data_IF_976520522082
#
_entry.id   IF_976520522082
#
_cell.length_a   1.000
_cell.length_b   1.000
_cell.length_c   1.000
_cell.angle_alpha   90.00
_cell.angle_beta   90.00
_cell.angle_gamma   90.00
#
_symmetry.space_group_name_H-M   'P 1'
#
loop_
_entity.id
_entity.type
_entity.pdbx_description
1 polymer ?
#
# COMPACT_ATOMS: atom_id res chain seq x y z
N UNK A 1 -7.87 -20.06 4.15
CA UNK A 1 -9.15 -19.69 3.70
C UNK A 1 -10.22 -20.07 2.61
N UNK A 2 -11.80 -20.32 3.27
CA UNK A 2 -11.91 -21.09 2.12
C UNK A 2 -12.36 -19.94 1.08
N UNK A 3 -12.30 -20.72 -0.63
CA UNK A 3 -12.94 -20.20 -1.60
C UNK A 3 -14.37 -19.27 -1.95
N UNK A 4 -15.55 -19.31 -1.33
CA UNK A 4 -16.04 -18.40 -0.78
C UNK A 4 -15.28 -16.88 0.06
N UNK A 5 -14.47 -17.35 0.77
CA UNK A 5 -13.89 -16.31 1.66
C UNK A 5 -12.96 -15.66 1.10
N UNK A 6 -12.48 -16.05 -0.08
CA UNK A 6 -11.25 -15.20 -1.03
C UNK A 6 -11.70 -14.71 -1.92
N UNK A 7 -12.86 -14.95 -1.95
CA UNK A 7 -13.43 -14.00 -3.02
C UNK A 7 -14.52 -12.71 -2.62
N UNK A 8 -15.57 -13.18 -1.10
CA UNK A 8 -15.74 -12.25 -0.24
C UNK A 8 -14.23 -10.89 -0.35
N UNK A 9 -13.39 -11.27 0.31
CA UNK A 9 -11.84 -10.68 0.07
C UNK A 9 -11.34 -9.95 -0.94
N UNK A 10 -11.65 -10.28 -2.05
CA UNK A 10 -11.22 -9.48 -3.04
C UNK A 10 -12.37 -8.74 -3.57
N UNK A 11 -13.84 -8.89 -3.09
CA UNK A 11 -14.75 -7.73 -3.40
C UNK A 11 -14.75 -6.65 -2.37
N UNK A 12 -14.34 -7.46 -1.23
CA UNK A 12 -14.47 -6.15 -0.37
C UNK A 12 -12.92 -5.25 -0.31
N UNK A 13 -11.84 -5.87 -0.70
CA UNK A 13 -10.67 -5.30 -1.23
C UNK A 13 -11.18 -3.70 -2.34
N UNK A 14 -11.68 -4.35 -3.20
CA UNK A 14 -12.36 -3.54 -4.54
C UNK A 14 -13.15 -2.23 -3.92
N UNK A 15 -13.87 -2.79 -3.43
CA UNK A 15 -15.42 -1.75 -2.84
C UNK A 15 -14.65 -0.99 -1.88
N UNK A 16 -14.06 -1.13 -0.47
CA UNK A 16 -13.65 -0.46 0.24
C UNK A 16 -12.47 0.21 0.35
N UNK A 17 -11.55 0.03 -1.29
CA UNK A 17 -10.55 0.47 -1.57
C UNK A 17 -10.76 1.89 -3.05
N UNK A 18 -11.79 1.40 -3.68
CA UNK A 18 -11.64 2.19 -4.79
C UNK A 18 -13.23 2.28 -5.27
N UNK A 19 -14.06 2.14 -4.71
CA UNK A 19 -15.56 2.14 -5.30
C UNK A 19 -16.45 2.19 -4.13
N UNK A 20 -16.64 2.24 -3.03
CA UNK A 20 -17.00 2.43 -1.90
C UNK A 20 -18.44 3.46 -2.37
N UNK A 21 -18.32 4.87 -2.89
CA UNK A 21 -18.99 5.72 -3.50
C UNK A 21 -20.15 5.03 -4.53
N UNK A 22 -19.63 4.33 -5.28
CA UNK A 22 -19.90 3.51 -6.72
C UNK A 22 -21.09 2.71 -5.94
N UNK A 23 -21.25 2.02 -4.71
CA UNK A 23 -22.05 1.20 -4.08
C UNK A 23 -23.14 2.37 -3.47
N UNK A 24 -23.09 3.76 -3.30
CA UNK A 24 -23.88 4.19 -2.33
C UNK A 24 -22.95 3.47 -0.91
N UNK A 25 -22.06 3.62 -0.42
CA UNK A 25 -21.79 3.28 0.79
C UNK A 25 -21.10 5.05 0.71
N UNK A 26 -21.52 5.41 2.47
CA UNK A 26 -20.25 6.47 2.63
C UNK A 26 -19.49 6.12 3.50
N UNK A 27 -18.36 6.42 3.22
CA UNK A 27 -16.83 6.43 3.50
C UNK A 27 -16.63 7.40 4.29
N UNK A 28 -16.09 7.26 5.21
CA UNK A 28 -15.71 8.85 6.24
C UNK A 28 -14.11 8.84 5.97
N UNK A 29 -13.43 9.78 6.12
CA UNK A 29 -12.54 10.80 6.10
C UNK A 29 -11.49 9.33 6.53
N UNK A 30 -11.42 8.59 7.24
CA UNK A 30 -10.51 7.65 7.84
C UNK A 30 -10.87 6.34 6.88
N UNK A 31 -12.01 6.37 5.66
CA UNK A 31 -11.78 4.95 5.00
C UNK A 31 -12.76 4.06 5.65
N UNK A 32 -13.13 4.40 6.91
CA UNK A 32 -14.68 3.46 7.35
C UNK A 32 -15.93 3.84 6.75
N UNK A 33 -16.64 2.27 6.87
CA UNK A 33 -17.91 1.90 6.05
C UNK A 33 -18.65 1.61 7.28
N UNK A 34 -19.64 1.84 7.39
CA UNK A 34 -21.08 1.22 8.50
C UNK A 34 -21.04 -0.45 7.76
N UNK A 35 -20.83 -1.78 8.64
CA UNK A 35 -20.94 -3.03 8.24
C UNK A 35 -22.46 -2.92 7.96
N UNK A 36 -23.32 -2.06 8.69
CA UNK A 36 -24.74 -2.81 8.41
C UNK A 36 -24.74 -2.06 7.47
N UNK A 37 -24.46 -0.92 6.53
CA UNK A 37 -24.79 -0.51 5.79
C UNK A 37 -24.49 -1.18 4.09
N UNK A 38 -23.14 -1.62 4.61
CA UNK A 38 -22.52 -2.91 3.82
C UNK A 38 -22.86 -3.75 3.42
N UNK A 39 -23.54 -4.39 3.99
CA UNK A 39 -24.65 -6.12 4.45
C UNK A 39 -25.58 -6.02 3.67
N UNK A 40 -26.54 -4.53 3.94
CA UNK A 40 -27.66 -4.47 3.34
C UNK A 40 -27.38 -4.32 1.88
N UNK A 41 -26.61 -3.64 1.12
CA UNK A 41 -26.47 -3.23 -0.32
C UNK A 41 -26.92 -4.51 -1.27
N UNK A 42 -27.26 -4.65 -1.89
CA UNK A 42 -27.46 -5.57 -3.33
C UNK A 42 -26.70 -6.64 -3.29
N UNK A 43 -25.40 -5.99 -3.72
CA UNK A 43 -23.87 -6.67 -4.08
C UNK A 43 -23.37 -7.50 -3.37
N UNK A 44 -23.90 -7.26 -1.73
CA UNK A 44 -23.71 -8.07 -0.53
C UNK A 44 -24.06 -9.07 -0.10
N UNK A 45 -25.11 -9.05 -0.78
CA UNK A 45 -26.67 -10.28 -0.47
C UNK A 45 -25.59 -11.74 -0.13
N UNK A 46 -26.09 -12.11 0.81
CA UNK A 46 -25.03 -13.98 0.98
C UNK A 46 -24.35 -13.53 1.85
N UNK A 47 -23.60 -12.06 2.35
CA UNK A 47 -22.17 -11.44 3.36
C UNK A 47 -22.96 -12.01 4.37
N UNK A 48 -23.22 -13.01 5.14
CA UNK A 48 -23.28 -12.67 6.66
C UNK A 48 -22.83 -11.95 8.02
N UNK A 49 -22.90 -11.11 8.94
CA UNK A 49 -21.96 -10.45 9.45
C UNK A 49 -20.67 -11.80 10.20
N UNK A 50 -21.06 -12.98 10.69
CA UNK A 50 -20.47 -13.99 10.96
C UNK A 50 -18.57 -14.52 9.95
N UNK A 51 -19.62 -14.50 8.55
CA UNK A 51 -19.12 -14.56 7.59
C UNK A 51 -17.85 -13.61 7.02
N UNK A 52 -18.45 -12.46 7.51
CA UNK A 52 -17.26 -11.04 7.14
C UNK A 52 -16.35 -10.72 8.44
N UNK A 53 -16.37 -11.11 9.79
CA UNK A 53 -15.68 -11.60 10.72
C UNK A 53 -14.35 -12.65 10.64
N UNK A 54 -15.00 -13.65 9.64
CA UNK A 54 -14.10 -14.77 9.17
C UNK A 54 -13.34 -14.27 8.23
N UNK A 55 -14.07 -13.34 7.24
CA UNK A 55 -13.23 -13.07 5.93
C UNK A 55 -11.93 -11.85 6.79
N UNK A 56 -12.45 -11.24 7.92
CA UNK A 56 -11.35 -10.32 8.12
C UNK A 56 -9.99 -11.16 9.21
N UNK A 57 -10.65 -12.41 9.89
CA UNK A 57 -9.60 -13.33 10.74
C UNK A 57 -8.96 -14.10 10.07
N UNK A 58 -9.29 -14.52 9.08
CA UNK A 58 -8.63 -15.49 8.01
C UNK A 58 -7.71 -14.34 6.94
N UNK A 59 -7.94 -13.21 6.96
CA UNK A 59 -6.97 -12.69 6.26
C UNK A 59 -5.18 -12.15 6.46
N UNK A 60 -4.78 -13.48 5.86
CA UNK A 60 -3.51 -13.66 5.94
C UNK A 60 -2.51 -11.87 5.59
N UNK A 61 -3.48 -11.49 5.00
CA UNK A 61 -2.43 -10.15 4.90
C UNK A 61 -3.46 -8.98 5.55
N UNK A 62 -4.05 -9.31 6.79
CA UNK A 62 -4.77 -7.93 7.60
C UNK A 62 -4.89 -7.39 6.64
N UNK A 63 -5.67 -7.65 5.35
CA UNK A 63 -6.04 -6.55 4.82
C UNK A 63 -7.57 -5.44 5.42
N UNK A 64 -8.34 -5.69 5.83
CA UNK A 64 -9.33 -4.90 7.02
C UNK A 64 -9.01 -4.36 8.02
N UNK A 65 -9.61 -3.97 8.95
CA UNK A 65 -9.68 -3.04 9.93
C UNK A 65 -11.40 -2.75 10.55
N UNK A 66 -11.97 -4.03 11.46
CA UNK A 66 -12.88 -3.60 11.94
C UNK A 66 -12.86 -2.80 13.26
N UNK A 67 -13.61 -1.92 13.37
CA UNK A 67 -13.61 -1.08 14.25
C UNK A 67 -15.30 -1.05 15.00
N UNK A 68 -15.56 -1.12 16.48
CA UNK A 68 -16.49 -0.59 17.22
C UNK A 68 -17.03 0.31 17.71
N UNK A 69 -18.02 1.35 17.33
CA UNK A 69 -17.96 2.36 18.14
C UNK A 69 -18.10 1.97 19.53
N UNK A 70 -17.65 2.74 20.07
CA UNK A 70 -17.58 2.15 21.90
C UNK A 70 -19.14 2.77 22.49
N UNK A 71 -19.47 3.86 21.47
CA UNK A 71 -20.79 4.52 22.34
C UNK A 71 -22.00 4.12 21.87
N UNK A 72 -22.20 3.95 20.34
CA UNK A 72 -23.53 3.17 19.45
C UNK A 72 -23.66 1.66 19.14
N UNK A 73 -21.93 0.77 19.72
CA UNK A 73 -22.04 -0.51 19.34
C UNK A 73 -21.90 -0.59 17.89
N UNK A 74 -22.33 0.13 16.56
CA UNK A 74 -21.97 -0.08 15.48
C UNK A 74 -20.96 -0.34 14.89
N UNK A 75 -20.65 -1.13 14.28
CA UNK A 75 -19.48 -1.82 13.68
C UNK A 75 -19.40 -1.38 12.36
N UNK A 76 -17.64 -1.11 12.42
CA UNK A 76 -17.27 -0.46 11.14
C UNK A 76 -16.31 -1.10 10.31
N UNK A 77 -16.08 -1.00 9.35
CA UNK A 77 -15.38 -2.12 8.60
C UNK A 77 -13.92 -1.16 7.11
N UNK A 78 -12.54 -0.59 7.46
CA UNK A 78 -12.41 -0.15 6.29
C UNK A 78 -10.90 -0.92 6.04
N UNK A 79 -10.58 -0.69 4.82
CA UNK A 79 -9.44 -1.20 4.07
C UNK A 79 -7.91 -0.78 5.00
N UNK A 80 -6.54 -1.49 5.49
CA UNK A 80 -5.99 -1.77 6.38
C UNK A 80 -4.83 -0.28 5.21
N UNK A 81 -4.77 -0.41 4.19
CA UNK A 81 -4.28 0.60 3.10
C UNK A 81 -4.52 0.57 1.92
N UNK A 82 -4.18 1.13 1.14
CA UNK A 82 -4.60 0.88 -1.07
C UNK A 82 -5.79 1.56 -1.34
N UNK A 83 -6.12 2.36 -0.73
CA UNK A 83 -7.62 3.44 -1.22
C UNK A 83 -6.96 4.50 -2.27
N UNK A 84 -7.58 4.07 -3.78
CA UNK A 84 -7.82 5.32 -4.30
C UNK A 84 -8.61 6.35 -4.23
N UNK A 85 -9.91 6.67 -3.16
CA UNK A 85 -10.56 7.39 -2.68
C UNK A 85 -10.25 7.68 -2.02
N UNK A 86 -10.29 9.63 -2.01
CA UNK A 86 -9.29 10.41 -1.13
C UNK A 86 -9.52 10.22 -0.02
N UNK A 87 -8.68 10.37 1.14
CA UNK A 87 -9.06 9.89 2.65
C UNK A 87 -8.04 10.83 3.72
N UNK A 88 -8.50 10.97 4.93
CA UNK A 88 -7.09 11.88 5.70
C UNK A 88 -5.77 10.86 6.01
N UNK A 89 -4.42 10.55 5.63
CA UNK A 89 -3.37 10.04 5.83
C UNK A 89 -3.32 9.91 7.26
N UNK A 90 -3.17 10.85 7.99
CA UNK A 90 -3.23 10.57 9.44
C UNK A 90 -4.30 10.35 10.25
N UNK A 91 -5.31 9.80 9.88
CA UNK A 91 -6.57 9.33 10.62
C UNK A 91 -6.57 7.33 10.08
N UNK A 92 -5.86 7.10 9.60
CA UNK A 92 -5.46 5.69 8.83
C UNK A 92 -3.99 5.25 9.15
N UNK A 93 -3.17 6.01 9.23
CA UNK A 93 -1.69 5.65 9.05
C UNK A 93 -1.04 6.12 10.55
N UNK A 94 -0.10 5.96 10.89
CA UNK A 94 1.04 6.33 11.76
C UNK A 94 2.18 7.00 11.07
N UNK A 95 2.48 8.18 11.13
CA UNK A 95 3.38 8.84 10.19
C UNK A 95 4.48 8.55 10.83
N UNK A 96 5.58 8.19 9.89
CA UNK A 96 7.47 8.09 10.21
C UNK A 96 7.30 9.48 10.84
N UNK A 97 8.29 10.12 12.34
CA UNK A 97 8.26 10.88 12.42
C UNK A 97 10.00 11.14 12.91
N UNK A 98 10.88 9.97 12.78
CA UNK A 98 11.94 9.90 12.94
C UNK A 98 12.67 8.69 12.01
N UNK A 99 13.99 8.83 11.34
CA UNK A 99 14.70 8.12 10.35
C UNK A 99 14.80 6.31 11.06
N UNK A 100 14.94 6.04 12.21
CA UNK A 100 15.07 4.79 12.97
C UNK A 100 13.85 4.30 12.77
N UNK A 101 12.72 4.99 11.99
CA UNK A 101 11.24 3.84 12.13
C UNK A 101 11.09 3.52 10.49
N UNK A 102 12.24 3.93 9.76
CA UNK A 102 12.35 3.48 8.38
C UNK A 102 13.09 1.81 8.33
N UNK A 103 12.51 1.66 7.62
CA UNK A 103 12.80 -0.04 7.24
C UNK A 103 14.30 0.32 6.35
N UNK A 104 15.78 -0.25 7.32
CA UNK A 104 17.06 -0.29 6.57
C UNK A 104 17.15 -0.35 4.93
N UNK A 105 16.41 -1.57 4.01
CA UNK A 105 16.51 -1.45 3.30
C UNK A 105 14.83 -1.43 2.87
N UNK A 106 14.78 -0.27 2.23
CA UNK A 106 13.33 0.16 2.05
C UNK A 106 12.88 -0.25 -0.27
N UNK A 107 12.15 -1.37 -0.55
CA UNK A 107 12.18 -1.45 -1.26
C UNK A 107 10.45 -1.22 -2.06
N UNK A 108 10.61 -1.16 -3.88
CA UNK A 108 9.78 -1.07 -4.37
C UNK A 108 9.49 -2.24 -5.55
N UNK A 109 8.84 -3.53 -4.89
CA UNK A 109 8.28 -4.29 -5.88
C UNK A 109 7.10 -4.12 -6.74
N UNK A 110 8.37 -4.87 -7.94
CA UNK A 110 7.48 -4.56 -9.70
C UNK A 110 7.97 -5.85 -10.30
N UNK A 111 7.81 -5.72 -11.49
CA UNK A 111 8.12 -6.35 -12.43
C UNK A 111 9.12 -5.98 -13.42
N UNK A 112 9.83 -6.35 -14.10
CA UNK A 112 11.02 -5.97 -15.29
C UNK A 112 10.62 -4.97 -16.20
N UNK A 113 9.50 -5.43 -16.78
CA UNK A 113 8.73 -3.94 -17.62
C UNK A 113 8.60 -3.46 -17.35
N UNK A 114 7.76 -2.87 -15.86
CA UNK A 114 7.26 -1.85 -15.10
C UNK A 114 8.33 -0.96 -14.71
N UNK A 115 9.80 -2.19 -14.12
CA UNK A 115 10.94 -1.17 -13.83
C UNK A 115 11.63 -0.17 -15.20
N UNK A 116 11.63 -0.93 -15.97
CA UNK A 116 11.75 -0.13 -17.78
C UNK A 116 10.94 0.93 -17.75
N UNK A 117 9.88 0.98 -16.80
CA UNK A 117 8.53 2.36 -17.33
C UNK A 117 9.20 3.56 -16.60
N UNK A 118 9.33 3.00 -15.26
CA UNK A 118 9.56 3.55 -13.81
C UNK A 118 10.85 4.42 -14.51
N UNK A 119 12.40 3.75 -14.98
CA UNK A 119 13.23 4.55 -15.27
C UNK A 119 13.31 5.52 -15.98
N UNK A 120 12.12 5.22 -17.40
CA UNK A 120 12.25 6.02 -18.46
C UNK A 120 11.17 7.34 -18.15
N UNK A 121 9.97 7.35 -17.28
CA UNK A 121 9.17 8.19 -17.05
C UNK A 121 10.01 9.03 -15.71
N UNK A 122 11.18 8.77 -15.20
CA UNK A 122 11.73 9.27 -14.17
C UNK A 122 11.80 9.39 -12.68
N UNK A 123 10.91 8.38 -12.61
CA UNK A 123 10.33 8.24 -11.29
C UNK A 123 9.33 7.38 -10.70
N UNK A 124 8.95 7.05 -9.48
CA UNK A 124 7.53 6.14 -9.07
C UNK A 124 6.50 7.04 -8.61
N UNK A 125 5.27 6.13 -9.13
CA UNK A 125 4.06 6.78 -9.44
C UNK A 125 3.16 5.30 -8.55
N UNK A 126 2.17 6.36 -7.48
CA UNK A 126 1.31 5.57 -6.73
C UNK A 126 0.09 5.27 -7.61
N UNK A 127 -0.23 5.45 -8.87
CA UNK A 127 -0.98 5.12 -9.97
C UNK A 127 -2.34 5.83 -10.27
N UNK A 128 -3.13 5.10 -9.19
CA UNK A 128 -4.64 5.61 -9.40
C UNK A 128 -4.65 5.23 -7.90
N UNK A 129 -3.52 4.90 -7.05
CA UNK A 129 -3.85 5.37 -5.16
C UNK A 129 -3.47 6.36 -5.30
N UNK A 130 -3.92 6.67 -3.58
CA UNK A 130 -3.48 7.71 -2.79
C UNK A 130 -1.40 7.57 -2.44
N UNK A 131 -1.20 6.40 -2.38
CA UNK A 131 -0.08 5.80 -1.87
C UNK A 131 1.50 5.11 -2.97
N UNK A 132 2.06 5.20 -2.73
CA UNK A 132 3.16 4.35 -3.18
C UNK A 132 3.30 3.30 -2.07
N UNK A 133 3.15 2.12 -2.61
CA UNK A 133 3.23 1.03 -1.43
C UNK A 133 5.20 0.86 -1.61
N UNK A 134 5.55 0.59 -0.53
CA UNK A 134 7.17 0.28 -0.24
C UNK A 134 6.93 -0.85 0.51
N UNK A 135 7.95 -1.71 1.06
CA UNK A 135 8.05 -2.63 1.79
C UNK A 135 9.85 -2.56 2.36
N UNK A 136 9.46 -3.47 3.63
CA UNK A 136 10.92 -3.86 4.42
C UNK A 136 11.81 -5.09 3.80
N UNK A 137 12.87 -4.68 3.10
CA UNK A 137 13.67 -6.07 2.78
C UNK A 137 14.79 -6.81 3.77
N UNK A 138 14.80 -7.71 3.72
CA UNK A 138 14.44 -8.91 3.19
C UNK A 138 12.92 -9.48 3.75
N UNK A 139 12.20 -8.98 4.64
CA UNK A 139 10.93 -9.13 5.43
C UNK A 139 9.81 -8.97 4.63
N UNK A 140 10.10 -8.49 3.16
CA UNK A 140 8.30 -8.19 2.59
C UNK A 140 8.75 -9.57 1.97
N UNK A 141 9.49 -10.57 1.65
CA UNK A 141 9.69 -12.07 1.13
C UNK A 141 8.67 -13.07 1.47
N UNK A 142 8.17 -12.67 2.67
CA UNK A 142 7.54 -13.66 3.81
C UNK A 142 8.25 -14.43 4.31
N UNK A 143 9.40 -15.11 4.10
CA UNK A 143 10.01 -16.24 5.54
C UNK A 143 9.10 -16.78 6.06
N UNK A 144 9.26 -16.72 7.08
CA UNK A 144 8.12 -17.97 7.79
C UNK A 144 6.88 -16.69 8.46
N UNK A 145 6.77 -15.77 7.53
CA UNK A 145 5.17 -15.14 7.44
C UNK A 145 5.02 -14.94 6.47
N UNK A 146 3.82 -14.06 5.80
CA UNK A 146 3.09 -13.62 4.72
C UNK A 146 3.83 -12.70 3.93
N UNK A 147 4.52 -13.09 2.92
CA UNK A 147 4.45 -12.02 1.88
C UNK A 147 3.85 -10.81 1.13
N UNK A 148 4.43 -9.57 1.74
CA UNK A 148 3.89 -8.36 1.35
C UNK A 148 3.90 -8.31 0.28
N UNK A 149 4.56 -8.53 -0.35
CA UNK A 149 4.91 -8.69 -2.00
C UNK A 149 4.06 -9.29 -2.44
N UNK A 150 3.74 -8.94 -4.03
CA UNK A 150 3.11 -10.02 -5.19
C UNK A 150 4.10 -11.23 -5.36
N UNK A 151 3.58 -12.39 -5.52
CA UNK A 151 4.89 -13.34 -6.42
C UNK A 151 5.26 -13.12 -8.14
N UNK A 152 4.69 -12.54 -8.78
CA UNK A 152 4.92 -12.04 -10.14
C UNK A 152 5.53 -11.12 -9.99
N UNK A 153 6.33 -10.28 -8.49
CA UNK A 153 7.19 -9.61 -8.36
C UNK A 153 8.70 -9.62 -8.68
N UNK A 154 9.53 -9.84 -9.59
CA UNK A 154 10.96 -10.35 -9.69
C UNK A 154 12.00 -9.36 -9.65
N UNK A 155 11.31 -8.07 -9.49
CA UNK A 155 12.24 -6.22 -9.58
C UNK A 155 12.29 -5.49 -8.37
N UNK A 156 12.90 -5.65 -7.24
CA UNK A 156 13.19 -5.06 -6.15
C UNK A 156 13.88 -4.12 -6.20
N UNK A 157 12.97 -3.05 -6.61
CA UNK A 157 13.85 -1.67 -7.31
C UNK A 157 13.69 -1.00 -5.35
N UNK A 158 15.56 -0.59 -5.05
CA UNK A 158 15.91 -0.12 -3.89
C UNK A 158 15.54 1.65 -3.75
N UNK A 159 15.21 1.92 -2.40
CA UNK A 159 14.51 3.47 -2.40
C UNK A 159 15.44 3.71 -1.08
N UNK A 160 16.08 5.11 -1.42
CA UNK A 160 16.79 5.77 -0.37
C UNK A 160 15.72 6.32 0.36
N UNK A 161 15.20 5.72 1.33
CA UNK A 161 14.11 6.47 2.40
C UNK A 161 14.85 7.51 2.69
N UNK A 162 15.77 7.48 3.66
CA UNK A 162 16.57 7.83 4.26
C UNK A 162 16.65 9.64 3.67
N UNK A 163 17.47 10.08 2.70
CA UNK A 163 17.45 10.67 2.06
C UNK A 163 16.12 11.25 1.47
N UNK A 164 14.66 10.27 0.75
CA UNK A 164 13.53 11.26 0.82
C UNK A 164 13.03 11.80 2.13
N UNK A 165 13.15 11.05 3.06
CA UNK A 165 12.45 11.90 4.19
C UNK A 165 13.29 13.12 5.12
N UNK A 166 14.29 13.21 4.99
CA UNK A 166 15.39 14.15 4.80
C UNK A 166 15.25 15.69 4.17
N UNK A 167 14.47 15.02 2.48
CA UNK A 167 14.06 16.04 2.15
C UNK A 167 12.75 16.46 1.77
N UNK A 168 11.64 16.18 3.20
CA UNK A 168 10.54 16.71 3.65
C UNK A 168 9.40 15.88 2.98
N UNK A 169 9.71 14.29 2.29
CA UNK A 169 8.72 13.52 1.59
C UNK A 169 8.29 12.44 2.81
N UNK A 170 6.53 12.73 3.22
CA UNK A 170 6.35 12.10 4.62
C UNK A 170 5.84 10.59 3.83
N UNK A 171 6.19 9.88 5.19
CA UNK A 171 6.66 8.06 5.81
C UNK A 171 4.84 7.97 6.61
N UNK A 172 4.57 6.91 5.83
CA UNK A 172 3.20 6.25 7.07
C UNK A 172 3.37 4.77 7.21
N UNK A 173 3.46 3.84 8.17
CA UNK A 173 3.20 2.72 7.99
C UNK A 173 1.80 2.49 8.56
N UNK A 174 1.06 1.72 7.76
CA UNK A 174 -0.34 1.01 7.63
C UNK A 174 -0.23 0.01 8.98
N UNK A 175 -1.53 0.01 9.51
CA UNK A 175 -1.89 -0.75 10.39
C UNK A 175 -1.47 -2.67 10.10
N UNK A 176 -1.36 -2.68 8.98
CA UNK A 176 -0.83 -3.96 8.29
C UNK A 176 0.74 -4.65 8.35
N UNK A 177 1.44 -3.34 8.70
CA UNK A 177 3.01 -3.22 8.23
C UNK A 177 3.48 -3.06 6.96
N UNK A 178 2.76 -2.34 6.03
CA UNK A 178 3.25 -1.55 4.89
C UNK A 178 3.41 0.05 4.87
N UNK A 179 4.93 0.23 4.46
CA UNK A 179 5.24 1.33 4.36
C UNK A 179 4.59 1.98 3.29
N UNK A 180 4.35 3.68 3.49
CA UNK A 180 3.54 4.04 2.71
C UNK A 180 4.02 5.36 2.21
N UNK A 181 4.15 6.18 0.86
CA UNK A 181 4.07 7.88 0.51
C UNK A 181 3.46 8.09 0.00
N UNK A 182 2.85 9.58 -0.07
CA UNK A 182 1.75 10.14 -0.98
C UNK A 182 2.84 10.61 -2.08
N UNK A 183 4.48 10.03 -2.30
CA UNK A 183 4.98 11.14 -3.09
C UNK A 183 6.06 12.51 -2.27
N UNK A 184 6.42 13.07 -3.18
CA UNK A 184 7.04 14.36 -2.59
C UNK A 184 5.97 15.49 -2.95
N UNK A 185 6.05 15.94 -1.77
CA UNK A 185 5.12 17.50 -1.60
C UNK A 185 4.68 18.53 -2.48
N UNK A 186 5.29 18.59 -3.63
CA UNK A 186 5.54 19.35 -4.74
C UNK A 186 5.00 18.72 -5.83
N UNK A 187 5.33 17.00 -5.67
CA UNK A 187 4.53 16.21 -7.14
C UNK A 187 3.71 15.26 -6.43
N UNK A 188 2.52 15.46 -5.38
CA UNK A 188 2.13 14.06 -5.15
C UNK A 188 1.45 13.04 -6.05
N UNK A 189 1.76 11.83 -5.32
CA UNK A 189 1.75 11.04 -6.27
C UNK A 189 3.13 10.21 -6.78
N UNK A 190 3.82 10.74 -6.72
CA UNK A 190 5.38 10.62 -7.70
C UNK A 190 6.44 10.75 -6.76
N UNK A 191 7.73 9.42 -6.48
CA UNK A 191 8.59 9.64 -6.21
C UNK A 191 9.83 9.76 -7.02
N UNK A 192 10.52 11.25 -7.53
CA UNK A 192 11.75 11.14 -8.45
C UNK A 192 12.46 10.19 -8.33
N UNK A 193 13.12 9.79 -9.84
CA UNK A 193 14.26 8.83 -9.72
C UNK A 193 15.43 9.05 -8.88
N UNK A 194 15.67 10.38 -8.61
CA UNK A 194 16.55 10.55 -7.27
C UNK A 194 16.61 9.87 -6.19
N UNK A 195 15.81 9.40 -5.71
CA UNK A 195 15.44 8.37 -4.79
C UNK A 195 15.17 6.85 -4.92
N UNK A 196 15.80 6.54 -6.16
CA UNK A 196 15.87 5.23 -6.28
C UNK A 196 17.85 4.84 -6.87
N UNK A 197 18.26 3.97 -5.91
CA UNK A 197 19.18 4.09 -5.84
C UNK A 197 19.75 2.67 -6.69
N UNK A 198 18.88 1.49 -7.06
CA UNK A 198 19.32 0.78 -8.08
C UNK A 198 18.26 -0.34 -7.54
N UNK A 199 18.50 -1.55 -8.45
CA UNK A 199 17.71 -2.47 -8.31
C UNK A 199 17.98 -4.08 -7.92
N UNK A 200 17.53 -4.75 -7.18
CA UNK A 200 18.18 -6.18 -6.99
C UNK A 200 16.52 -7.58 -7.37
N UNK A 201 17.01 -8.58 -7.58
CA UNK A 201 15.97 -9.82 -7.18
C UNK A 201 15.45 -10.22 -5.95
N UNK A 202 14.36 -10.96 -5.93
CA UNK A 202 14.41 -11.35 -4.84
C UNK A 202 15.06 -12.12 -4.18
N UNK A 203 16.01 -12.93 -4.65
CA UNK A 203 17.42 -13.51 -4.01
C UNK A 203 18.66 -12.38 -3.58
N UNK A 204 18.50 -11.12 -3.60
CA UNK A 204 19.59 -9.79 -3.37
C UNK A 204 20.39 -9.98 -4.21
N UNK A 205 20.42 -10.20 -5.94
CA UNK A 205 21.09 -10.23 -6.71
C UNK A 205 20.95 -8.50 -7.15
N UNK A 206 22.20 -7.89 -6.96
CA UNK A 206 22.31 -6.88 -7.82
C UNK A 206 21.54 -6.72 -9.56
N UNK A 207 21.01 -5.59 -10.06
CA UNK A 207 20.37 -6.25 -11.37
C UNK A 207 20.78 -4.51 -11.66
N UNK A 208 21.68 -4.39 -13.28
CA UNK A 208 21.58 -3.65 -14.25
C UNK A 208 20.92 -2.97 -14.36
N UNK A 209 20.78 -1.43 -13.99
CA UNK A 209 19.70 -0.85 -15.08
C UNK A 209 19.05 -0.65 -16.11
N UNK A 210 18.19 -1.09 -16.84
CA UNK A 210 18.15 -0.57 -18.12
C UNK A 210 18.42 0.12 -18.92
N UNK A 211 19.71 0.85 -19.35
CA UNK A 211 20.29 1.81 -19.81
C UNK A 211 20.14 2.91 -19.79
N UNK A 212 20.99 3.85 -19.87
CA UNK A 212 21.59 5.63 -20.12
C UNK A 212 20.88 6.66 -18.68
N UNK A 213 19.91 5.64 -18.05
CA UNK A 213 18.78 6.21 -16.99
C UNK A 213 19.21 6.43 -15.60
N UNK A 214 20.41 6.26 -15.51
CA UNK A 214 21.26 6.38 -14.45
C UNK A 214 22.52 7.31 -14.46
N UNK A 215 22.81 8.01 -15.49
CA UNK A 215 24.00 9.11 -15.57
C UNK A 215 23.48 10.32 -14.91
N UNK A 216 24.36 10.31 -13.93
CA UNK A 216 24.41 11.38 -13.17
C UNK A 216 23.96 12.28 -13.21
N UNK A 217 23.08 13.04 -12.54
CA UNK A 217 22.99 14.72 -12.55
C UNK A 217 24.28 15.35 -12.02
N UNK A 218 24.23 16.27 -12.66
CA UNK A 218 25.54 16.89 -12.91
C UNK A 218 25.64 17.77 -11.19
N UNK A 219 26.60 17.25 -10.60
CA UNK A 219 26.91 18.23 -9.30
C UNK A 219 27.25 19.56 -10.21
N UNK A 220 26.41 20.74 -9.92
CA UNK A 220 27.35 21.80 -10.91
C UNK A 220 27.94 22.33 -9.60
N UNK A 221 29.14 23.01 -10.05
CA UNK A 221 30.24 23.82 -9.17
C UNK A 221 29.52 24.60 -8.42
#
# INVERSE_FOLDING_TARGET
>A
MSVSNETWSRKLSKVLRHSAPNYGLYMNIDGFVSVNALLSHSAFRGLTISQLKQVVAENNKSRFVLHTDPQTQELFIRAAQGHSIPLQDDLLFERVVSKDQLPKTTVHATTRQKWIQICKSGGLSSMKRNHIHLASYPECLGGANVSQIRISADVLIIIDAQKAFDHGIPFFWSTNNVLLTPGAPATPGWLPIQYLTGAITRTGRTLTPPLDSFVSVPVTP
#
